data_IF_039465516541
#
_entry.id   IF_039465516541
#
_cell.length_a   1.000
_cell.length_b   1.000
_cell.length_c   1.000
_cell.angle_alpha   90.00
_cell.angle_beta   90.00
_cell.angle_gamma   90.00
#
_symmetry.space_group_name_H-M   'P 1'
#
loop_
_entity.id
_entity.type
_entity.pdbx_description
1 polymer ?
#
# COMPACT_ATOMS: atom_id res chain seq x y z
N UNK A 1 -15.11 -13.15 8.08
CA UNK A 1 -15.98 -11.47 8.55
C UNK A 1 -14.73 -10.86 7.59
N UNK A 2 -14.63 -10.47 6.19
CA UNK A 2 -13.42 -9.81 5.30
C UNK A 2 -13.56 -8.16 6.31
N UNK A 3 -12.54 -7.94 7.04
CA UNK A 3 -11.79 -6.83 7.87
C UNK A 3 -12.28 -5.11 6.87
N UNK A 4 -13.00 -4.53 7.09
CA UNK A 4 -13.31 -3.50 5.98
C UNK A 4 -12.06 -2.61 5.66
N UNK A 5 -12.58 -2.10 4.47
CA UNK A 5 -11.60 -1.28 3.44
C UNK A 5 -11.78 0.19 4.39
N UNK A 6 -12.56 0.16 5.48
CA UNK A 6 -12.92 1.77 6.00
C UNK A 6 -11.98 2.51 6.27
N UNK A 7 -12.19 3.59 6.68
CA UNK A 7 -11.43 4.82 6.75
C UNK A 7 -10.27 4.76 7.99
N UNK A 8 -8.99 4.64 8.06
CA UNK A 8 -8.45 4.90 9.67
C UNK A 8 -7.29 6.24 9.52
N UNK A 9 -7.30 6.88 10.17
CA UNK A 9 -6.03 7.69 10.87
C UNK A 9 -5.07 7.48 11.51
N UNK A 10 -3.75 7.36 11.44
CA UNK A 10 -2.56 7.26 12.25
C UNK A 10 -1.81 7.81 12.43
N UNK A 11 -0.72 8.27 13.39
CA UNK A 11 0.62 8.59 13.26
C UNK A 11 1.36 7.98 12.46
N UNK A 12 3.20 8.47 11.63
CA UNK A 12 3.17 7.65 11.27
C UNK A 12 3.99 6.14 12.06
N UNK A 13 4.20 6.51 13.35
CA UNK A 13 4.81 5.90 14.96
C UNK A 13 3.80 4.68 14.72
N UNK A 14 2.61 5.13 14.72
CA UNK A 14 1.73 4.18 14.98
C UNK A 14 1.43 2.89 13.88
N UNK A 15 1.40 3.38 12.73
CA UNK A 15 1.35 2.82 10.98
C UNK A 15 2.77 1.98 11.03
N UNK A 16 4.03 2.75 11.28
CA UNK A 16 5.36 1.71 11.47
C UNK A 16 5.41 0.69 12.62
N UNK A 17 4.71 0.87 13.76
CA UNK A 17 4.62 -0.12 14.65
C UNK A 17 3.94 -1.30 14.17
N UNK A 18 2.52 -0.70 13.75
CA UNK A 18 2.02 -2.07 13.11
C UNK A 18 2.29 -2.81 11.93
N UNK A 19 2.76 -2.37 11.06
CA UNK A 19 3.46 -2.60 9.94
C UNK A 19 4.68 -4.07 10.95
N UNK A 20 6.03 -3.61 11.86
CA UNK A 20 6.57 -4.58 12.20
C UNK A 20 5.96 -5.47 13.47
N UNK A 21 4.90 -5.09 13.67
CA UNK A 21 3.90 -5.99 14.27
C UNK A 21 3.96 -7.41 13.60
N UNK A 22 2.98 -7.00 12.32
CA UNK A 22 2.26 -7.65 11.04
C UNK A 22 3.67 -8.85 10.25
N UNK A 23 4.71 -8.16 10.11
CA UNK A 23 5.56 -8.50 9.31
C UNK A 23 7.12 -8.17 9.53
N UNK A 24 7.57 -8.37 10.86
CA UNK A 24 8.92 -7.81 11.59
C UNK A 24 9.93 -6.55 10.94
N UNK A 25 10.77 -6.44 10.95
CA UNK A 25 11.67 -5.19 10.87
C UNK A 25 11.91 -4.99 9.43
N UNK A 26 12.02 -5.87 8.41
CA UNK A 26 12.38 -5.18 7.14
C UNK A 26 10.94 -5.35 6.19
N UNK A 27 11.07 -3.73 6.03
CA UNK A 27 9.84 -2.93 5.13
C UNK A 27 9.63 -3.68 3.90
N UNK A 28 10.69 -4.48 3.21
CA UNK A 28 10.38 -5.06 1.75
C UNK A 28 9.25 -5.94 1.93
N UNK A 29 9.10 -6.41 3.28
CA UNK A 29 8.55 -7.45 3.01
C UNK A 29 6.71 -7.19 3.63
N UNK A 30 6.53 -5.77 4.11
CA UNK A 30 5.29 -4.94 4.77
C UNK A 30 4.26 -5.30 3.35
N UNK A 31 3.67 -5.51 3.32
CA UNK A 31 2.59 -5.91 2.53
C UNK A 31 1.11 -5.52 2.61
N UNK A 32 0.72 -4.86 1.87
CA UNK A 32 -0.28 -4.03 1.76
C UNK A 32 -1.38 -4.40 0.45
N UNK A 33 -2.93 -4.06 0.66
CA UNK A 33 -4.04 -4.73 0.47
C UNK A 33 -4.45 -3.33 -0.73
N UNK A 34 -4.87 -3.72 -1.65
CA UNK A 34 -5.36 -2.75 -2.60
C UNK A 34 -7.08 -2.96 -2.75
N UNK A 35 -6.97 -1.65 -2.14
CA UNK A 35 -8.67 -0.85 -1.84
C UNK A 35 -9.59 -1.67 -2.28
N UNK A 36 -9.15 -1.73 -4.09
CA UNK A 36 -10.21 -1.50 -5.07
C UNK A 36 -10.37 -3.21 -5.60
N UNK A 37 -9.41 -3.73 -5.91
CA UNK A 37 -9.41 -5.39 -6.55
C UNK A 37 -8.81 -6.10 -5.63
N UNK A 38 -8.14 -5.95 -4.20
CA UNK A 38 -8.16 -6.94 -3.23
C UNK A 38 -6.91 -7.25 -2.89
N UNK A 39 -5.89 -7.32 -4.44
CA UNK A 39 -4.58 -7.93 -4.29
C UNK A 39 -3.86 -6.88 -3.24
N UNK A 40 -2.69 -8.08 -2.75
CA UNK A 40 -2.00 -8.32 -1.75
C UNK A 40 -0.51 -7.83 -2.27
N UNK A 41 0.26 -6.91 -1.99
CA UNK A 41 1.56 -6.87 -2.98
C UNK A 41 2.71 -5.94 -1.57
N UNK A 42 3.92 -5.93 -1.80
CA UNK A 42 4.64 -5.37 -0.88
C UNK A 42 5.42 -5.04 -1.71
N UNK A 43 6.51 -4.23 -1.34
CA UNK A 43 7.71 -2.93 -1.53
C UNK A 43 8.77 -4.02 -2.19
N UNK A 44 9.06 -5.13 -1.93
CA UNK A 44 9.82 -6.48 -2.54
C UNK A 44 8.89 -7.00 -4.33
N UNK A 45 8.00 -6.89 -4.04
CA UNK A 45 6.98 -7.09 -5.41
C UNK A 45 7.42 -5.96 -6.41
N UNK A 46 7.46 -5.01 -5.52
CA UNK A 46 7.32 -3.49 -6.68
C UNK A 46 8.84 -3.19 -7.28
N UNK A 47 9.31 -3.69 -6.80
CA UNK A 47 10.99 -4.32 -7.04
C UNK A 47 11.45 -5.14 -7.96
N UNK A 48 10.88 -5.78 -7.79
CA UNK A 48 10.68 -7.09 -8.94
C UNK A 48 10.12 -7.02 -10.09
N UNK A 49 9.10 -5.74 -10.32
CA UNK A 49 8.35 -5.53 -11.48
C UNK A 49 9.24 -4.23 -12.03
N UNK A 50 10.53 -3.71 -10.92
CA UNK A 50 11.15 -2.34 -11.46
C UNK A 50 10.41 -1.51 -11.47
N UNK A 51 9.72 -1.55 -10.63
CA UNK A 51 9.11 -0.09 -10.25
C UNK A 51 9.60 1.09 -9.47
N UNK A 52 9.50 2.59 -9.45
CA UNK A 52 10.23 3.12 -8.30
C UNK A 52 10.26 2.65 -7.15
N UNK A 53 10.81 2.85 -6.24
CA UNK A 53 10.82 3.25 -4.88
C UNK A 53 9.67 3.62 -4.62
N UNK A 54 8.82 3.56 -3.58
CA UNK A 54 7.60 4.28 -2.31
C UNK A 54 6.02 3.93 -2.99
N UNK A 55 6.27 3.00 -4.40
CA UNK A 55 4.96 2.65 -5.16
C UNK A 55 4.23 1.51 -4.06
N UNK A 56 4.70 1.40 -3.31
CA UNK A 56 3.70 0.17 -2.42
C UNK A 56 2.93 0.53 -0.98
N UNK A 57 2.05 0.14 -1.26
CA UNK A 57 0.94 1.02 -0.42
C UNK A 57 0.29 2.12 -0.89
N UNK A 58 0.33 3.09 -2.10
CA UNK A 58 0.01 4.17 -2.93
C UNK A 58 -0.73 3.86 -4.19
N UNK A 59 0.02 2.85 -4.86
CA UNK A 59 -0.38 2.35 -6.08
C UNK A 59 -0.95 0.77 -5.48
N UNK A 60 -1.62 -0.03 -6.45
CA UNK A 60 -1.61 -1.53 -7.14
C UNK A 60 -1.03 -1.78 -8.02
N UNK A 61 -0.33 -2.85 -7.20
CA UNK A 61 1.47 -3.26 -8.62
C UNK A 61 1.01 -3.83 -9.91
N UNK A 62 -0.96 -3.69 -10.64
CA UNK A 62 -0.77 -3.58 -11.91
C UNK A 62 -0.58 -2.41 -12.59
N UNK A 63 -0.54 -1.46 -11.71
CA UNK A 63 0.24 -0.02 -12.96
C UNK A 63 1.82 -0.54 -12.93
N UNK A 64 2.20 -1.09 -12.29
CA UNK A 64 3.48 -1.31 -12.59
C UNK A 64 3.92 -2.66 -13.60
N UNK A 65 2.83 -3.48 -13.40
CA UNK A 65 2.40 -4.56 -14.50
C UNK A 65 2.11 -4.13 -16.03
N UNK A 66 1.34 -3.20 -16.07
CA UNK A 66 1.09 -2.70 -17.52
C UNK A 66 -0.21 -2.65 -17.17
N UNK A 67 -1.34 -2.29 -15.82
CA UNK A 67 -2.68 -2.22 -16.71
C UNK A 67 -2.73 -1.05 -17.16
N UNK A 68 -2.21 0.12 -16.80
CA UNK A 68 -2.45 1.35 -17.38
C UNK A 68 -2.03 1.13 -19.01
N UNK A 69 -1.85 0.41 -19.73
CA UNK A 69 -1.04 0.24 -21.12
C UNK A 69 -2.81 0.08 -21.74
N UNK A 70 -2.84 0.12 -23.27
CA UNK A 70 -4.05 0.44 -23.44
C UNK A 70 -3.37 -0.16 -24.76
N UNK A 71 -4.17 -1.64 -25.60
CA UNK A 71 -5.33 -2.39 -24.65
C UNK A 71 -4.50 -2.92 -23.56
N UNK A 72 -5.55 -2.97 -22.41
CA UNK A 72 -4.91 -3.57 -21.32
C UNK A 72 -4.06 -4.87 -21.24
N UNK A 73 -3.39 -5.80 -20.81
CA UNK A 73 -3.13 -6.95 -21.08
C UNK A 73 -3.93 -8.07 -20.17
N UNK A 74 -4.53 -8.94 -20.64
CA UNK A 74 -5.97 -9.75 -20.76
C UNK A 74 -5.66 -10.01 -19.25
N UNK A 75 -4.80 -10.68 -18.39
CA UNK A 75 -4.00 -11.38 -17.15
C UNK A 75 -2.85 -10.46 -16.18
N UNK A 76 -3.35 -9.52 -16.21
CA UNK A 76 -2.16 -8.89 -15.29
C UNK A 76 -2.79 -8.89 -13.70
N UNK A 77 -1.72 -8.81 -12.79
CA UNK A 77 -2.06 -9.01 -11.57
C UNK A 77 -2.39 -7.46 -11.13
N UNK A 78 -3.41 -7.72 -10.29
CA UNK A 78 -3.78 -6.08 -10.00
C UNK A 78 -4.49 -5.29 -10.93
N UNK A 79 -5.43 -3.95 -10.37
CA UNK A 79 -5.71 -2.97 -11.02
C UNK A 79 -4.90 -1.98 -11.54
N UNK A 80 -5.65 -0.81 -11.86
CA UNK A 80 -4.64 0.53 -11.92
C UNK A 80 -5.29 1.80 -10.57
N UNK A 81 -5.88 1.18 -10.04
CA UNK A 81 -6.25 1.86 -8.79
C UNK A 81 -4.99 2.94 -8.41
N UNK A 82 -5.04 4.18 -7.33
CA UNK A 82 -3.82 4.46 -6.55
C UNK A 82 -4.46 5.10 -5.47
N UNK A 83 -3.73 5.50 -4.21
CA UNK A 83 -4.17 6.31 -3.41
C UNK A 83 -4.47 7.81 -2.93
N UNK A 84 -3.51 8.73 -4.52
CA UNK A 84 -3.59 9.99 -4.55
C UNK A 84 -4.58 10.39 -5.61
N UNK A 85 -4.72 11.54 -5.79
CA UNK A 85 -5.43 12.32 -7.10
C UNK A 85 -6.59 12.71 -6.32
N UNK A 86 -8.01 11.92 -7.85
CA UNK A 86 -9.18 12.47 -7.02
C UNK A 86 -9.25 12.39 -6.07
N UNK A 87 -9.23 10.79 -5.50
CA UNK A 87 -9.79 9.63 -4.85
C UNK A 87 -8.30 9.49 -3.60
N UNK A 88 -8.90 9.24 -2.54
CA UNK A 88 -8.02 8.96 -1.19
C UNK A 88 -7.70 7.60 -1.29
N UNK A 89 -6.87 7.04 -0.60
CA UNK A 89 -7.04 5.90 0.22
C UNK A 89 -7.63 5.78 1.49
N UNK A 90 -8.07 4.73 1.44
CA UNK A 90 -8.72 4.74 3.27
C UNK A 90 -7.69 5.09 4.30
N UNK A 91 -6.81 4.76 4.34
CA UNK A 91 -5.65 4.72 5.48
C UNK A 91 -5.42 6.11 5.33
N UNK A 92 -4.81 6.68 6.07
CA UNK A 92 -4.57 8.40 6.57
C UNK A 92 -3.51 8.66 7.44
N UNK A 93 -1.91 8.12 6.89
CA UNK A 93 -0.77 8.29 7.44
C UNK A 93 -0.39 9.75 7.90
N UNK A 94 -0.10 10.24 9.16
CA UNK A 94 -0.19 11.90 9.71
C UNK A 94 1.48 11.54 9.51
N UNK A 95 2.37 12.63 8.72
CA UNK A 95 3.58 12.57 8.81
C UNK A 95 3.91 13.76 9.95
N UNK A 96 4.43 13.77 11.24
CA UNK A 96 4.97 14.90 12.02
C UNK A 96 5.69 16.35 10.98
N UNK A 97 5.58 17.32 11.50
CA UNK A 97 6.23 18.49 11.31
C UNK A 97 7.83 18.27 11.37
N UNK A 98 8.49 18.89 10.14
CA UNK A 98 10.01 18.78 10.53
C UNK A 98 10.71 19.55 9.86
N UNK A 99 11.96 20.32 10.33
CA UNK A 99 12.66 21.26 9.04
C UNK A 99 12.04 22.01 8.40
N UNK A 100 10.74 22.80 8.81
CA UNK A 100 10.51 24.11 8.21
C UNK A 100 9.15 23.43 7.57
N UNK A 101 9.14 22.29 7.47
CA UNK A 101 7.32 21.43 6.97
C UNK A 101 6.49 21.38 7.64
N UNK A 102 5.51 21.84 7.31
CA UNK A 102 4.18 21.50 8.17
C UNK A 102 4.43 19.96 8.08
N UNK A 103 3.19 19.76 9.42
CA UNK A 103 2.63 18.47 9.02
C UNK A 103 1.41 17.75 7.90
N UNK A 104 1.54 16.96 7.58
CA UNK A 104 1.46 16.41 6.05
C UNK A 104 0.58 14.86 6.20
N UNK A 105 -0.87 14.56 5.40
CA UNK A 105 -1.04 13.59 5.66
C UNK A 105 -0.64 12.78 4.26
N UNK A 106 -0.04 10.99 4.16
CA UNK A 106 0.14 10.52 3.10
C UNK A 106 -0.64 9.37 3.01
N UNK A 107 -1.91 9.44 1.92
CA UNK A 107 -3.20 8.55 1.80
C UNK A 107 -2.52 7.11 1.36
N UNK A 108 -2.76 6.22 1.83
CA UNK A 108 -2.46 4.43 1.74
C UNK A 108 -3.41 3.76 1.73
N UNK A 109 -3.34 2.18 1.07
CA UNK A 109 -3.60 1.65 1.44
C UNK A 109 -3.72 0.47 2.36
N UNK A 110 -4.67 -0.39 2.92
CA UNK A 110 -4.29 -0.58 4.05
C UNK A 110 -3.16 -1.79 4.32
N UNK A 111 -2.57 -1.94 5.28
CA UNK A 111 -1.90 -3.47 6.06
C UNK A 111 -2.43 -4.21 5.30
N UNK A 112 -1.88 -5.29 4.59
CA UNK A 112 -2.28 -6.52 4.81
C UNK A 112 -2.60 -7.24 5.91
N UNK A 113 -3.27 -8.51 6.15
CA UNK A 113 -3.54 -9.46 7.54
C UNK A 113 -1.82 -10.12 7.18
N UNK A 114 -1.31 -10.03 8.45
CA UNK A 114 -0.20 -10.92 8.73
C UNK A 114 -0.69 -12.76 8.28
N UNK A 115 0.36 -13.14 7.64
CA UNK A 115 -0.14 -14.95 6.87
C UNK A 115 -0.54 -15.71 8.35
N UNK A 116 -1.47 -16.49 8.19
CA UNK A 116 -1.49 -17.19 9.09
C UNK A 116 -0.76 -18.36 8.91
N UNK A 117 0.02 -18.67 9.77
CA UNK A 117 0.71 -20.37 10.21
C UNK A 117 -0.62 -21.09 9.69
N UNK A 118 -0.70 -21.23 8.98
CA UNK A 118 -1.25 -22.87 8.84
C UNK A 118 -0.86 -23.91 8.52
N UNK A 119 -0.27 -24.71 9.76
CA UNK A 119 0.28 -26.32 9.85
C UNK A 119 -0.15 -26.97 9.02
#
# INVERSE_FOLDING_TARGET
MSLTTAYRKLTQDEFMAEARERFGSDPLLWAFRCPHCGDIASPADFKAAGAPPGMAGQECIGRSLGALKKPAPTNTRGCDWAAYGLFRGPWEVVVPAEDGKPEASIWAFPLAEPATSDD
#
